data_IF_468725917763
#
_entry.id   IF_468725917763
#
_cell.length_a   1.000
_cell.length_b   1.000
_cell.length_c   1.000
_cell.angle_alpha   90.00
_cell.angle_beta   90.00
_cell.angle_gamma   90.00
#
_symmetry.space_group_name_H-M   'P 1'
#
loop_
_entity.id
_entity.type
_entity.pdbx_description
1 polymer ?
#
# COMPACT_ATOMS: atom_id res chain seq x y z
N UNK A 1 -26.85 -25.70 -2.81
CA UNK A 1 -26.20 -24.76 -3.19
C UNK A 1 -25.08 -25.31 -4.25
N UNK A 2 -24.78 -24.34 -5.68
CA UNK A 2 -24.70 -24.80 -7.22
C UNK A 2 -23.04 -24.61 -6.97
N UNK A 3 -22.17 -25.35 -7.52
CA UNK A 3 -20.57 -25.52 -7.45
C UNK A 3 -19.96 -23.90 -7.98
N UNK A 4 -20.80 -23.16 -9.05
CA UNK A 4 -20.45 -21.65 -9.53
C UNK A 4 -20.48 -21.15 -8.49
N UNK A 5 -21.38 -21.34 -7.49
CA UNK A 5 -21.89 -19.76 -6.11
C UNK A 5 -20.66 -20.09 -4.85
N UNK A 6 -20.52 -21.57 -4.93
CA UNK A 6 -19.12 -22.07 -3.95
C UNK A 6 -17.77 -21.45 -4.85
N UNK A 7 -17.69 -21.59 -5.81
CA UNK A 7 -16.68 -20.88 -6.37
C UNK A 7 -16.41 -19.25 -6.62
N UNK A 8 -17.67 -18.53 -6.86
CA UNK A 8 -17.35 -16.77 -6.78
C UNK A 8 -17.32 -16.97 -5.34
N UNK A 9 -17.59 -17.55 -4.50
CA UNK A 9 -17.47 -17.42 -2.73
C UNK A 9 -16.28 -17.35 -2.36
N UNK A 10 -15.14 -18.58 -2.83
CA UNK A 10 -14.07 -18.71 -2.90
C UNK A 10 -12.98 -17.86 -3.42
N UNK A 11 -13.42 -17.54 -4.51
CA UNK A 11 -12.36 -16.31 -5.54
C UNK A 11 -12.70 -14.75 -4.62
N UNK A 12 -13.80 -14.38 -4.08
CA UNK A 12 -13.96 -13.44 -2.93
C UNK A 12 -13.15 -13.22 -2.07
N UNK A 13 -13.27 -14.52 -1.44
CA UNK A 13 -12.62 -14.59 -0.03
C UNK A 13 -10.59 -14.26 -0.44
N UNK A 14 -10.56 -15.26 -1.61
CA UNK A 14 -9.00 -15.23 -2.12
C UNK A 14 -8.38 -13.50 -2.09
N UNK A 15 -9.49 -12.93 -3.02
CA UNK A 15 -9.50 -11.72 -3.28
C UNK A 15 -8.84 -10.71 -2.27
N UNK A 16 -10.16 -10.90 -1.21
CA UNK A 16 -9.55 -9.81 0.16
C UNK A 16 -8.54 -10.10 1.28
N UNK A 17 -8.06 -11.77 0.88
CA UNK A 17 -6.66 -11.68 1.75
C UNK A 17 -5.51 -11.25 0.75
N UNK A 18 -5.71 -11.32 -0.68
CA UNK A 18 -4.83 -10.68 -1.34
C UNK A 18 -4.60 -9.41 -1.07
N UNK A 19 -6.26 -8.23 -0.96
CA UNK A 19 -5.99 -7.17 -0.83
C UNK A 19 -5.41 -6.71 0.43
N UNK A 20 -5.40 -7.60 1.70
CA UNK A 20 -5.16 -7.51 2.85
C UNK A 20 -3.46 -7.87 2.92
N UNK A 21 -3.02 -8.33 2.24
CA UNK A 21 -1.67 -8.93 1.88
C UNK A 21 -0.62 -7.43 1.51
N UNK A 22 -1.58 -6.99 0.59
CA UNK A 22 -1.25 -5.50 -0.06
C UNK A 22 -1.15 -4.83 1.05
N UNK A 23 -2.26 -4.42 1.76
CA UNK A 23 -2.24 -3.79 2.71
C UNK A 23 -1.37 -3.41 3.65
N UNK A 24 -0.64 -4.32 4.49
CA UNK A 24 0.17 -5.01 5.24
C UNK A 24 1.56 -4.53 5.23
N UNK A 25 1.69 -4.86 3.59
CA UNK A 25 3.21 -4.73 2.81
C UNK A 25 2.95 -3.31 2.34
N UNK A 26 2.17 -2.42 2.36
CA UNK A 26 2.22 -1.00 1.99
C UNK A 26 2.50 -0.37 3.69
N UNK A 27 1.57 -0.57 4.30
CA UNK A 27 2.20 -0.04 5.90
C UNK A 27 3.30 -0.68 6.36
N UNK A 28 4.08 -1.72 6.10
CA UNK A 28 5.13 -2.01 6.43
C UNK A 28 6.41 -1.17 5.61
N UNK A 29 6.15 -1.12 4.27
CA UNK A 29 7.25 -0.26 3.72
C UNK A 29 6.71 1.45 3.80
N UNK A 30 5.58 1.81 4.53
CA UNK A 30 5.80 3.20 4.55
C UNK A 30 6.03 3.31 5.95
N UNK A 31 6.12 2.34 7.15
CA UNK A 31 6.52 2.37 8.55
C UNK A 31 7.81 2.38 8.08
N UNK A 32 8.56 1.58 7.75
CA UNK A 32 10.05 1.51 7.16
C UNK A 32 10.37 2.65 6.60
N UNK A 33 9.57 3.69 6.09
CA UNK A 33 10.59 5.08 5.59
C UNK A 33 11.15 5.81 6.84
N UNK A 34 12.95 5.82 6.42
CA UNK A 34 13.40 6.79 7.51
C UNK A 34 12.81 7.86 8.09
N UNK A 35 12.14 8.84 7.50
CA UNK A 35 11.41 9.92 7.50
C UNK A 35 10.04 10.08 8.27
N UNK A 36 9.45 8.61 8.19
CA UNK A 36 8.54 8.51 8.88
C UNK A 36 9.01 8.04 10.20
N UNK A 37 10.15 7.22 10.62
CA UNK A 37 10.80 6.83 11.67
C UNK A 37 11.27 8.34 12.28
N UNK A 38 11.85 9.25 11.90
CA UNK A 38 12.53 10.53 12.16
C UNK A 38 11.44 10.88 12.67
N UNK A 39 10.55 11.57 11.84
CA UNK A 39 9.81 11.97 12.56
C UNK A 39 8.81 11.76 14.12
N UNK A 40 8.46 10.29 13.95
CA UNK A 40 7.76 9.64 15.51
C UNK A 40 9.21 9.57 16.61
N UNK A 41 10.40 9.28 16.05
CA UNK A 41 11.52 9.58 17.07
C UNK A 41 11.37 11.23 17.14
N UNK A 42 11.23 12.44 16.84
CA UNK A 42 10.95 13.35 17.28
C UNK A 42 9.51 14.16 18.13
N UNK A 43 8.54 13.46 18.56
CA UNK A 43 7.78 13.53 18.44
C UNK A 43 7.61 12.63 19.81
N UNK A 44 8.25 11.37 20.24
CA UNK A 44 7.83 10.09 21.28
C UNK A 44 9.35 10.07 22.00
N UNK A 45 10.49 11.04 21.42
CA UNK A 45 11.91 10.92 22.57
C UNK A 45 11.77 11.81 23.11
N UNK A 46 12.45 11.09 24.19
CA UNK A 46 12.66 11.99 25.74
C UNK A 46 13.77 13.02 25.50
N UNK A 47 13.90 14.08 25.77
CA UNK A 47 14.68 15.20 25.38
C UNK A 47 16.28 15.01 25.72
N UNK A 48 16.70 15.08 24.55
CA UNK A 48 18.11 14.69 24.95
C UNK A 48 18.49 16.24 24.62
N UNK A 49 19.26 16.82 25.42
CA UNK A 49 19.85 17.62 25.93
C UNK A 49 20.69 18.04 24.95
N UNK A 50 21.03 18.98 23.79
CA UNK A 50 21.93 18.96 23.07
C UNK A 50 22.30 20.01 23.03
N UNK A 51 23.50 20.87 23.76
CA UNK A 51 23.62 21.98 23.58
C UNK A 51 24.10 22.28 22.08
N UNK A 52 23.58 23.59 21.86
CA UNK A 52 23.70 24.43 20.89
C UNK A 52 23.34 25.92 21.02
N UNK A 53 23.68 26.48 21.46
CA UNK A 53 24.26 28.34 21.39
C UNK A 53 23.28 28.66 20.36
N UNK A 54 22.77 29.84 20.32
CA UNK A 54 22.78 31.10 19.99
C UNK A 54 21.02 31.03 19.05
N UNK A 55 20.11 31.88 20.49
CA UNK A 55 19.18 33.06 19.86
C UNK A 55 18.71 33.59 21.19
N UNK A 56 19.74 34.68 21.33
CA UNK A 56 19.11 35.60 22.50
C UNK A 56 18.37 36.47 21.37
N UNK A 57 17.06 36.48 21.63
CA UNK A 57 15.60 37.96 21.33
C UNK A 57 15.46 38.07 22.93
N UNK A 58 15.58 38.98 23.23
CA UNK A 58 14.96 39.43 24.57
C UNK A 58 13.39 39.95 24.46
N UNK A 59 12.88 39.35 25.66
CA UNK A 59 11.57 40.35 25.24
C UNK A 59 11.20 39.76 27.12
N UNK A 60 11.22 41.05 27.51
CA UNK A 60 10.99 41.31 28.76
C UNK A 60 9.45 41.57 28.82
N UNK A 61 8.93 40.34 29.43
CA UNK A 61 7.36 41.12 30.21
C UNK A 61 7.62 40.21 31.91
N UNK A 62 6.94 40.07 32.80
CA UNK A 62 7.02 39.70 34.12
C UNK A 62 5.78 39.40 33.82
N UNK A 63 5.37 38.00 34.22
CA UNK A 63 4.18 37.46 34.64
C UNK A 63 4.63 35.69 34.68
N UNK A 64 4.85 35.79 36.24
CA UNK A 64 4.84 34.63 36.66
C UNK A 64 3.68 33.69 36.74
N UNK A 65 3.26 32.82 35.74
CA UNK A 65 2.15 32.02 35.04
C UNK A 65 2.31 31.22 36.03
N UNK A 66 1.76 30.95 36.73
CA UNK A 66 0.93 29.74 37.92
C UNK A 66 1.52 28.63 36.96
N UNK A 67 2.55 27.60 37.57
CA UNK A 67 2.13 26.09 36.44
C UNK A 67 0.80 25.96 35.81
N UNK A 68 0.57 25.59 34.68
CA UNK A 68 -0.63 25.09 34.60
C UNK A 68 -0.76 23.62 35.01
N UNK A 69 -1.88 23.32 35.81
CA UNK A 69 -2.17 22.17 36.46
C UNK A 69 -3.11 21.29 35.76
N UNK A 70 -2.42 20.29 35.06
CA UNK A 70 -3.72 19.26 34.28
C UNK A 70 -4.02 18.13 35.51
N UNK A 71 -5.08 18.33 35.24
CA UNK A 71 -6.30 17.89 36.59
C UNK A 71 -6.99 16.60 35.95
N UNK A 72 -6.33 15.68 36.34
CA UNK A 72 -7.06 13.79 35.47
C UNK A 72 -7.76 13.60 36.85
N UNK A 73 -8.92 13.07 36.81
CA UNK A 73 -9.83 12.46 37.39
C UNK A 73 -10.49 11.40 37.07
N UNK A 74 -10.53 10.28 38.53
CA UNK A 74 -11.01 8.82 38.41
C UNK A 74 -12.07 8.60 39.25
N UNK A 75 -12.86 8.24 38.89
CA UNK A 75 -14.36 7.75 39.98
C UNK A 75 -14.95 6.54 39.55
N UNK A 76 -15.23 6.34 40.83
CA UNK A 76 -16.15 5.02 40.79
C UNK A 76 -17.26 4.73 41.50
N UNK A 77 -18.53 4.71 41.27
CA UNK A 77 -19.44 4.46 42.75
C UNK A 77 -19.42 2.38 43.08
N UNK A 78 -19.27 1.96 42.88
CA UNK A 78 -19.10 0.39 42.80
C UNK A 78 -18.35 -0.47 41.93
N UNK A 79 -17.15 -0.65 42.72
CA UNK A 79 -16.12 -1.99 42.41
C UNK A 79 -16.42 -3.00 43.24
N UNK A 80 -16.36 -4.25 42.13
CA UNK A 80 -16.58 -5.42 43.69
C UNK A 80 -15.17 -5.92 43.90
N UNK A 81 -14.85 -5.92 45.39
CA UNK A 81 -13.30 -6.59 45.43
C UNK A 81 -13.80 -7.99 46.01
N UNK A 82 -13.08 -8.84 45.16
CA UNK A 82 -13.85 -10.28 45.27
C UNK A 82 -13.02 -10.30 47.04
N UNK A 83 -13.31 -11.73 47.52
CA UNK A 83 -13.01 -12.21 48.63
C UNK A 83 -11.48 -13.13 47.83
N UNK A 84 -10.51 -12.85 49.36
CA UNK A 84 -9.25 -13.07 48.86
C UNK A 84 -8.32 -12.20 48.04
N UNK A 85 -9.31 -11.42 47.11
CA UNK A 85 -8.18 -10.86 46.32
C UNK A 85 -8.34 -9.21 46.49
N UNK A 86 -7.85 -8.52 45.23
CA UNK A 86 -7.89 -6.79 45.55
C UNK A 86 -8.13 -6.15 44.21
N UNK A 87 -7.92 -5.05 44.37
CA UNK A 87 -8.21 -3.71 43.08
C UNK A 87 -7.23 -3.39 43.24
N UNK A 88 -6.69 -2.81 41.73
CA UNK A 88 -5.69 -1.55 41.95
C UNK A 88 -6.15 -1.13 40.25
N UNK A 89 -5.76 0.54 40.98
CA UNK A 89 -5.79 1.68 40.09
C UNK A 89 -4.51 2.33 39.14
N UNK A 90 -4.15 1.68 38.34
CA UNK A 90 -2.45 2.11 37.94
C UNK A 90 -2.69 4.14 37.25
N UNK A 91 -2.33 4.86 37.53
CA UNK A 91 -2.13 6.12 36.94
C UNK A 91 -0.62 6.49 36.52
N UNK A 92 -0.43 6.87 35.51
CA UNK A 92 1.00 7.55 34.65
C UNK A 92 0.90 8.93 34.90
N UNK A 93 1.88 9.46 35.94
CA UNK A 93 2.49 10.65 36.36
C UNK A 93 3.96 10.73 35.15
N UNK A 94 3.55 12.33 34.49
CA UNK A 94 3.75 12.38 33.11
C UNK A 94 5.19 13.48 33.64
N UNK A 95 4.94 13.91 34.78
CA UNK A 95 5.19 15.61 35.20
C UNK A 95 6.64 14.93 36.25
N UNK A 96 6.95 16.15 36.55
CA UNK A 96 8.35 15.80 37.64
C UNK A 96 7.69 16.41 38.79
N UNK A 97 6.53 16.72 39.32
CA UNK A 97 5.61 17.13 40.40
C UNK A 97 4.16 17.12 39.99
N UNK A 98 3.52 16.25 41.13
CA UNK A 98 2.14 16.21 40.96
C UNK A 98 1.40 15.98 42.39
N UNK A 99 0.05 16.64 42.52
CA UNK A 99 -0.10 16.18 43.66
C UNK A 99 -1.45 15.15 44.02
N UNK A 100 -1.54 13.86 44.43
CA UNK A 100 -2.81 13.18 44.41
C UNK A 100 -3.71 13.04 45.70
N UNK A 101 -4.88 13.34 45.19
CA UNK A 101 -5.77 13.58 46.01
C UNK A 101 -6.84 12.17 45.94
N UNK A 102 -7.14 11.22 46.99
CA UNK A 102 -7.77 10.15 46.82
C UNK A 102 -8.61 10.09 48.03
N UNK A 103 -10.12 9.94 47.99
CA UNK A 103 -10.99 9.25 48.46
C UNK A 103 -11.75 7.98 48.42
N UNK A 104 -11.80 7.29 49.57
CA UNK A 104 -13.07 5.95 49.14
C UNK A 104 -13.43 5.64 50.25
N UNK A 105 -14.99 4.92 50.24
CA UNK A 105 -15.33 4.13 51.10
C UNK A 105 -15.91 2.53 50.83
N UNK A 106 -16.28 2.13 51.20
CA UNK A 106 -16.37 0.56 50.92
C UNK A 106 -17.94 0.91 51.64
N UNK A 107 -18.75 -0.33 51.21
CA UNK A 107 -20.33 -0.51 51.61
C UNK A 107 -20.30 -0.83 52.73
N UNK A 108 -19.67 -2.16 52.93
CA UNK A 108 -19.96 -3.40 53.83
C UNK A 108 -18.28 -3.69 54.13
N UNK A 109 -17.81 -3.86 55.24
CA UNK A 109 -16.53 -3.91 55.86
C UNK A 109 -15.49 -3.28 55.66
N UNK A 110 -14.38 -3.57 56.36
CA UNK A 110 -13.05 -2.58 56.29
C UNK A 110 -12.14 -3.25 55.10
N UNK A 111 -11.31 -2.54 54.71
CA UNK A 111 -10.43 -2.78 53.49
C UNK A 111 -8.97 -2.31 53.33
N UNK A 112 -8.08 -3.07 53.13
CA UNK A 112 -6.44 -3.00 53.36
C UNK A 112 -6.21 -2.05 51.83
N UNK A 113 -5.63 -0.92 52.28
CA UNK A 113 -4.95 0.08 51.57
C UNK A 113 -3.98 0.64 51.42
N UNK A 114 -3.25 1.03 50.37
CA UNK A 114 -1.61 1.57 50.13
C UNK A 114 -1.71 1.76 48.79
N UNK A 115 -0.40 2.73 48.56
CA UNK A 115 -0.46 3.36 47.19
C UNK A 115 1.43 3.30 47.46
N UNK A 116 1.55 2.97 45.96
CA UNK A 116 2.84 2.93 45.92
C UNK A 116 3.29 3.48 44.25
N UNK A 117 4.60 3.45 44.05
CA UNK A 117 4.98 4.51 43.43
C UNK A 117 6.18 3.88 42.15
N UNK A 118 6.11 3.02 41.20
CA UNK A 118 7.02 2.44 40.05
C UNK A 118 7.57 3.82 39.47
N UNK A 119 8.93 4.35 39.87
CA UNK A 119 9.68 5.20 38.90
C UNK A 119 10.46 4.72 37.92
N UNK A 120 10.28 5.92 36.94
CA UNK A 120 10.74 5.76 35.62
C UNK A 120 12.57 4.50 35.95
N UNK A 121 13.02 4.86 36.88
CA UNK A 121 14.00 3.50 36.64
C UNK A 121 13.93 2.45 37.34
N UNK A 122 12.69 2.06 37.75
CA UNK A 122 12.21 0.77 38.02
C UNK A 122 12.19 0.64 39.73
N UNK A 123 12.19 1.74 40.11
CA UNK A 123 12.78 1.79 41.67
C UNK A 123 11.07 1.82 42.20
N UNK A 124 10.76 0.75 42.96
CA UNK A 124 9.13 0.83 43.80
C UNK A 124 9.56 1.89 45.18
N UNK A 125 8.73 2.37 45.26
CA UNK A 125 8.16 3.67 46.25
C UNK A 125 7.29 3.67 47.25
N UNK A 126 7.02 2.58 48.30
CA UNK A 126 5.59 3.01 49.05
C UNK A 126 5.21 4.49 49.57
N UNK A 127 4.89 4.66 48.78
CA UNK A 127 4.26 6.29 49.02
C UNK A 127 2.88 6.52 50.62
N UNK A 128 2.03 5.37 50.38
CA UNK A 128 1.80 5.19 51.80
C UNK A 128 1.63 3.66 51.88
N UNK A 129 1.78 3.63 53.56
CA UNK A 129 2.20 1.87 53.89
C UNK A 129 0.58 1.19 53.76
N UNK A 130 0.41 0.01 53.52
CA UNK A 130 -0.96 -0.76 53.53
C UNK A 130 -1.44 -1.17 55.14
N UNK A 131 -2.22 -0.21 54.77
CA UNK A 131 -2.83 -0.50 56.44
C UNK A 131 -4.20 -0.81 56.39
N UNK A 132 -5.20 -1.43 57.35
CA UNK A 132 -6.65 -1.71 57.53
C UNK A 132 -7.86 -0.58 57.95
N UNK A 133 -8.46 -0.02 56.65
CA UNK A 133 -8.83 1.04 56.98
C UNK A 133 -10.64 0.67 57.22
N UNK A 134 -11.22 1.06 58.14
CA UNK A 134 -12.75 1.25 58.77
C UNK A 134 -13.53 1.81 57.56
N UNK A 135 -13.28 2.14 56.62
CA UNK A 135 -13.72 3.67 55.53
C UNK A 135 -15.34 2.51 55.02
N UNK A 136 -15.93 1.72 55.66
CA UNK A 136 -17.22 1.83 55.86
C UNK A 136 -18.36 2.30 57.07
N UNK A 137 -17.46 2.94 58.04
CA UNK A 137 -17.75 3.85 58.75
C UNK A 137 -17.43 5.12 58.63
N UNK A 138 -16.51 5.67 57.79
CA UNK A 138 -15.79 6.64 57.48
C UNK A 138 -15.35 6.83 56.32
N UNK A 139 -15.67 7.85 55.44
CA UNK A 139 -14.88 7.86 53.62
C UNK A 139 -13.34 7.76 54.53
N UNK A 140 -12.65 7.45 53.83
CA UNK A 140 -11.03 8.08 53.77
C UNK A 140 -10.54 8.49 52.91
N UNK A 141 -9.75 10.17 53.26
CA UNK A 141 -9.39 10.94 52.46
C UNK A 141 -7.96 11.06 52.78
N UNK A 142 -7.22 11.33 51.30
CA UNK A 142 -5.69 11.65 51.63
C UNK A 142 -5.54 12.72 50.40
N UNK A 143 -4.09 13.19 50.43
CA UNK A 143 -3.72 14.00 49.21
C UNK A 143 -1.99 13.54 49.54
N UNK A 144 -1.03 12.98 48.51
CA UNK A 144 0.63 12.88 48.08
C UNK A 144 1.06 13.56 47.35
N UNK A 145 1.99 14.07 47.60
CA UNK A 145 2.87 14.93 47.34
C UNK A 145 3.80 13.73 46.11
N UNK A 146 4.00 13.58 45.12
CA UNK A 146 4.31 13.06 44.01
C UNK A 146 5.78 13.69 43.41
N UNK A 147 6.69 12.64 43.43
CA UNK A 147 8.12 13.50 43.01
C UNK A 147 8.68 12.43 42.37
N UNK A 148 8.79 12.90 40.83
CA UNK A 148 9.89 12.29 39.66
C UNK A 148 8.31 11.73 38.75
N UNK A 149 8.43 11.33 37.16
CA UNK A 149 7.79 10.58 36.49
C UNK A 149 8.08 8.99 36.72
N UNK A 150 6.51 8.32 36.62
CA UNK A 150 6.39 6.94 37.43
C UNK A 150 5.13 6.63 36.50
N UNK A 151 4.50 5.45 37.52
CA UNK A 151 3.04 5.10 37.32
C UNK A 151 2.88 4.83 38.84
N UNK A 152 1.81 5.42 39.37
CA UNK A 152 0.96 5.19 40.43
C UNK A 152 0.09 4.15 40.64
N UNK A 153 0.00 3.24 41.55
CA UNK A 153 -0.53 2.07 41.79
C UNK A 153 -1.26 2.71 43.29
N UNK A 154 -2.44 2.44 43.63
CA UNK A 154 -3.55 2.49 44.61
C UNK A 154 -4.20 1.36 44.33
N UNK A 155 -3.93 0.45 45.80
CA UNK A 155 -4.08 -1.02 46.42
C UNK A 155 -5.39 -1.21 47.10
N UNK A 156 -6.07 -1.29 46.82
CA UNK A 156 -7.43 -2.07 48.01
C UNK A 156 -6.98 -3.17 48.20
N UNK A 157 -7.30 -4.26 48.78
CA UNK A 157 -6.62 -5.49 49.24
C UNK A 157 -7.53 -5.80 50.13
N UNK A 158 -8.17 -7.08 49.63
CA UNK A 158 -9.13 -7.80 50.34
C UNK A 158 -9.32 -9.17 50.86
N UNK A 159 -7.67 -9.53 50.88
CA UNK A 159 -6.96 -10.90 50.74
C UNK A 159 -7.61 -11.64 52.24
N UNK A 160 -7.47 -10.95 53.23
CA UNK A 160 -7.93 -11.24 54.46
C UNK A 160 -9.38 -11.70 54.92
N UNK A 161 -10.76 -11.34 53.63
CA UNK A 161 -11.43 -11.86 54.05
C UNK A 161 -11.97 -13.09 53.12
N UNK A 162 -12.05 -13.96 53.83
CA UNK A 162 -12.46 -15.52 52.92
C UNK A 162 -13.75 -15.79 52.61
N UNK A 163 -14.70 -14.98 52.33
CA UNK A 163 -15.94 -15.22 51.89
C UNK A 163 -16.71 -13.84 51.28
N UNK A 164 -16.45 -12.92 52.42
CA UNK A 164 -17.28 -11.38 51.78
C UNK A 164 -16.46 -10.63 50.56
N UNK A 165 -17.29 -10.73 49.71
CA UNK A 165 -17.10 -9.27 48.74
C UNK A 165 -17.11 -7.69 49.53
N UNK A 166 -16.43 -6.96 48.54
CA UNK A 166 -16.46 -5.62 49.31
C UNK A 166 -16.96 -5.04 48.32
N UNK A 167 -17.63 -3.66 48.19
CA UNK A 167 -18.07 -3.10 47.34
C UNK A 167 -17.61 -1.65 46.90
N UNK A 168 -16.43 -1.34 46.79
CA UNK A 168 -15.35 0.07 46.85
C UNK A 168 -16.71 1.36 45.85
N UNK A 169 -16.63 2.54 46.35
CA UNK A 169 -17.03 3.60 45.62
C UNK A 169 -15.21 4.44 46.14
N UNK A 170 -14.94 5.14 44.78
CA UNK A 170 -13.67 5.92 45.28
C UNK A 170 -13.75 7.22 44.16
N UNK A 171 -12.97 8.09 44.44
CA UNK A 171 -12.84 9.58 43.74
C UNK A 171 -11.38 9.98 44.02
N UNK A 172 -10.36 9.95 42.54
CA UNK A 172 -9.10 10.13 42.28
C UNK A 172 -8.81 11.29 42.03
N UNK A 173 -7.91 12.65 42.19
CA UNK A 173 -8.08 13.53 41.46
C UNK A 173 -5.97 13.93 41.19
N UNK A 174 -5.36 13.63 40.06
CA UNK A 174 -4.22 14.33 40.03
C UNK A 174 -4.07 15.23 39.40
N UNK A 175 -3.46 16.58 40.22
CA UNK A 175 -3.07 17.54 39.78
C UNK A 175 -1.26 17.54 39.41
N UNK A 176 -0.92 17.80 38.15
CA UNK A 176 0.50 17.41 37.48
C UNK A 176 0.94 18.80 37.21
N UNK A 177 1.94 19.19 37.79
CA UNK A 177 2.74 20.20 37.02
C UNK A 177 3.29 19.78 35.33
N UNK A 178 2.57 20.44 34.40
CA UNK A 178 2.72 20.54 33.26
C UNK A 178 3.94 21.72 32.74
N UNK A 179 4.65 21.16 32.49
CA UNK A 179 5.81 22.14 32.13
C UNK A 179 5.23 22.98 31.14
N UNK A 180 5.53 23.95 31.22
CA UNK A 180 4.86 24.78 30.29
C UNK A 180 5.92 24.60 28.51
N UNK A 181 5.91 23.12 27.90
CA UNK A 181 6.26 23.21 27.02
C UNK A 181 6.17 23.96 26.05
N UNK A 182 6.99 24.01 25.06
CA UNK A 182 6.65 25.01 24.02
C UNK A 182 5.71 23.91 22.70
N UNK A 183 4.21 24.05 23.34
CA UNK A 183 3.40 23.07 22.28
C UNK A 183 3.07 24.13 21.56
N UNK A 184 3.86 25.51 20.94
CA UNK A 184 3.64 26.48 20.03
C UNK A 184 4.85 25.55 19.15
N UNK A 185 5.99 25.46 19.59
CA UNK A 185 7.05 25.03 18.74
C UNK A 185 7.31 23.42 18.44
N UNK A 186 6.53 22.81 18.88
CA UNK A 186 5.93 21.30 18.21
C UNK A 186 4.75 21.51 17.47
N UNK A 187 3.98 22.38 17.49
CA UNK A 187 2.81 22.55 16.83
C UNK A 187 3.28 23.12 15.72
N UNK A 188 4.16 23.90 15.61
CA UNK A 188 4.37 25.10 14.66
C UNK A 188 5.33 23.78 13.45
N UNK A 189 6.40 23.41 14.28
CA UNK A 189 7.25 22.10 13.26
C UNK A 189 6.52 20.92 12.70
N UNK A 190 5.67 20.55 13.23
CA UNK A 190 4.56 19.61 12.91
C UNK A 190 3.89 20.46 11.84
N UNK A 191 3.28 21.42 11.80
CA UNK A 191 2.74 22.09 10.68
C UNK A 191 3.29 22.57 9.65
N UNK A 192 4.51 22.96 9.82
CA UNK A 192 5.40 23.45 8.63
C UNK A 192 5.86 21.92 7.92
N UNK A 193 6.43 20.88 9.06
CA UNK A 193 6.78 19.37 7.93
C UNK A 193 5.34 18.95 7.23
N UNK A 194 3.68 19.59 7.51
CA UNK A 194 3.01 18.87 6.66
C UNK A 194 2.20 20.16 6.00
N UNK A 195 2.88 21.35 6.00
CA UNK A 195 3.37 22.27 4.41
C UNK A 195 3.75 21.36 3.46
N UNK A 196 5.04 21.23 3.38
CA UNK A 196 6.17 21.21 2.64
C UNK A 196 5.92 19.82 2.03
N UNK A 197 5.04 18.33 2.67
CA UNK A 197 4.81 17.31 2.54
C UNK A 197 3.54 17.92 1.07
N UNK A 198 2.64 18.21 1.83
CA UNK A 198 1.24 18.80 1.48
C UNK A 198 2.08 19.69 -0.64
N UNK A 199 2.72 20.68 -0.17
CA UNK A 199 3.40 21.46 -1.54
C UNK A 199 4.21 19.72 -2.05
N UNK A 200 4.96 19.00 -2.04
CA UNK A 200 5.32 17.93 -2.33
C UNK A 200 4.65 17.36 -3.28
N UNK A 201 3.54 16.76 -2.82
CA UNK A 201 2.69 15.69 -3.20
C UNK A 201 1.75 16.53 -4.82
N UNK A 202 1.58 17.93 -3.97
CA UNK A 202 1.12 18.61 -5.48
C UNK A 202 2.31 18.72 -6.54
N UNK A 203 3.81 19.09 -6.51
CA UNK A 203 4.71 18.59 -7.24
C UNK A 203 4.46 16.84 -7.84
N UNK A 204 4.04 16.23 -7.32
CA UNK A 204 4.25 14.59 -7.66
C UNK A 204 2.92 14.75 -8.11
N UNK A 205 2.45 15.10 -8.15
CA UNK A 205 0.43 14.94 -8.81
C UNK A 205 0.53 15.42 -10.16
N UNK A 206 1.49 17.11 -10.46
CA UNK A 206 1.67 17.71 -11.45
C UNK A 206 2.72 16.74 -12.41
N UNK A 207 3.67 16.18 -11.76
CA UNK A 207 4.75 15.41 -12.87
C UNK A 207 3.88 13.68 -12.93
N UNK A 208 2.80 13.36 -11.86
CA UNK A 208 2.07 12.27 -12.80
C UNK A 208 1.10 12.46 -13.91
N UNK A 209 0.23 13.70 -13.81
CA UNK A 209 -0.29 14.40 -14.75
C UNK A 209 0.33 14.25 -16.41
N UNK A 210 1.21 14.95 -16.24
CA UNK A 210 2.39 15.03 -17.19
C UNK A 210 2.90 13.92 -17.88
N UNK A 211 3.42 12.51 -17.05
CA UNK A 211 3.59 11.81 -17.51
C UNK A 211 2.50 10.44 -17.83
N UNK A 212 1.19 10.63 -17.37
CA UNK A 212 -0.34 10.04 -17.74
C UNK A 212 -0.33 10.70 -19.15
N UNK A 213 -0.17 12.02 -19.23
CA UNK A 213 -0.57 12.45 -20.57
C UNK A 213 0.50 11.91 -21.85
N UNK A 214 1.98 12.00 -21.12
CA UNK A 214 2.91 11.66 -22.50
C UNK A 214 2.49 10.17 -22.69
N UNK A 215 1.78 9.02 -21.93
CA UNK A 215 1.54 7.49 -21.90
C UNK A 215 0.71 7.72 -22.91
N UNK A 216 -0.46 8.16 -23.13
CA UNK A 216 -1.19 8.10 -23.76
C UNK A 216 -1.41 8.96 -24.89
N UNK A 217 -0.45 9.83 -25.01
CA UNK A 217 0.11 9.96 -26.45
C UNK A 217 1.01 9.17 -26.86
N UNK A 218 1.91 8.38 -26.34
CA UNK A 218 2.66 7.17 -26.86
C UNK A 218 1.77 5.99 -27.11
N UNK A 219 0.51 5.16 -26.45
CA UNK A 219 -0.61 4.64 -27.02
C UNK A 219 -1.49 5.09 -27.83
N UNK A 220 -1.27 6.41 -28.08
CA UNK A 220 -2.59 6.54 -29.66
C UNK A 220 -1.19 6.65 -30.94
N UNK A 221 -0.14 6.95 -30.38
CA UNK A 221 1.07 6.80 -31.76
C UNK A 221 0.95 5.16 -32.06
N UNK A 222 0.91 4.28 -31.11
CA UNK A 222 1.35 2.83 -30.98
C UNK A 222 0.32 2.25 -31.89
N UNK A 223 -1.06 2.25 -31.15
CA UNK A 223 -1.96 2.57 -32.47
C UNK A 223 -2.28 2.74 -33.82
N UNK A 224 -1.77 3.69 -34.23
CA UNK A 224 -1.48 4.23 -35.55
C UNK A 224 -0.47 3.55 -36.27
N UNK A 225 0.93 3.23 -35.76
CA UNK A 225 1.95 2.53 -36.00
C UNK A 225 0.88 1.03 -36.56
N UNK A 226 0.47 0.20 -35.40
CA UNK A 226 -0.17 -0.67 -35.75
C UNK A 226 -1.28 -1.23 -36.67
N UNK A 227 -1.85 0.51 -37.20
CA UNK A 227 -2.99 0.63 -38.06
C UNK A 227 -2.08 0.62 -39.85
N UNK A 228 -0.75 1.12 -39.42
CA UNK A 228 -0.27 1.48 -40.62
C UNK A 228 0.40 -0.07 -40.92
N UNK A 229 0.99 -1.09 -40.35
CA UNK A 229 1.51 -2.34 -40.52
C UNK A 229 0.26 -3.30 -40.80
N UNK A 230 -0.23 -3.10 -40.55
CA UNK A 230 -1.65 -4.05 -41.31
C UNK A 230 -2.24 -3.48 -42.11
N UNK A 231 -2.19 -1.94 -42.69
CA UNK A 231 -1.98 -1.82 -43.99
C UNK A 231 -1.11 -2.01 -44.64
N UNK A 232 0.07 -2.20 -44.35
CA UNK A 232 1.29 -2.23 -45.66
C UNK A 232 1.16 -3.70 -46.23
N UNK A 233 0.53 -4.71 -44.80
CA UNK A 233 0.75 -6.31 -44.83
C UNK A 233 -0.30 -6.87 -45.57
N UNK A 234 -1.37 -5.82 -45.47
CA UNK A 234 -2.67 -6.06 -46.93
C UNK A 234 -2.24 -5.40 -48.28
N UNK A 235 -1.66 -4.49 -48.46
CA UNK A 235 -1.22 -4.39 -49.89
C UNK A 235 -0.20 -5.21 -50.14
N UNK A 236 1.16 -5.77 -49.68
CA UNK A 236 1.76 -6.62 -49.75
C UNK A 236 1.18 -7.84 -50.22
N UNK A 237 0.29 -8.39 -49.80
CA UNK A 237 -0.56 -9.28 -50.09
C UNK A 237 -0.96 -9.34 -51.30
N UNK A 238 -1.79 -8.41 -51.56
CA UNK A 238 -2.42 -8.10 -52.94
C UNK A 238 -1.71 -8.12 -53.90
N UNK A 239 -0.27 -7.34 -53.86
CA UNK A 239 0.72 -7.67 -54.76
C UNK A 239 1.74 -9.27 -54.91
N UNK A 240 2.05 -9.64 -53.74
CA UNK A 240 2.06 -11.34 -53.96
C UNK A 240 0.85 -11.94 -54.97
N UNK A 241 -1.04 -11.95 -54.83
CA UNK A 241 -1.74 -12.36 -55.22
C UNK A 241 -1.56 -12.09 -57.16
N UNK A 242 -1.46 -10.54 -57.15
CA UNK A 242 -1.01 -10.31 -58.44
C UNK A 242 -0.05 -10.63 -59.24
N UNK A 243 1.23 -10.97 -58.50
CA UNK A 243 2.62 -11.47 -58.98
C UNK A 243 2.01 -13.70 -59.31
N UNK A 244 1.76 -13.77 -58.42
CA UNK A 244 1.04 -14.96 -59.09
C UNK A 244 0.05 -15.36 -60.03
N UNK A 245 -0.95 -14.32 -59.59
CA UNK A 245 -1.58 -14.55 -61.28
C UNK A 245 -0.96 -14.06 -62.37
N UNK A 246 0.22 -13.26 -62.06
CA UNK A 246 0.92 -12.64 -63.54
C UNK A 246 1.91 -14.05 -64.38
N UNK A 247 2.24 -14.82 -63.09
CA UNK A 247 2.79 -15.39 -63.07
C UNK A 247 2.23 -16.74 -64.11
N UNK A 248 1.16 -17.30 -63.30
CA UNK A 248 0.12 -18.24 -64.19
C UNK A 248 -0.39 -17.38 -65.52
N UNK A 249 -0.04 -16.44 -66.00
CA UNK A 249 -0.99 -15.75 -67.37
C UNK A 249 0.39 -16.43 -68.09
N UNK A 250 1.64 -16.00 -67.62
CA UNK A 250 2.94 -16.08 -68.39
C UNK A 250 3.37 -17.60 -68.67
N UNK A 251 2.80 -18.62 -67.92
CA UNK A 251 3.15 -20.00 -67.81
C UNK A 251 1.95 -20.60 -69.16
N UNK A 252 0.86 -19.97 -68.81
CA UNK A 252 -0.01 -20.35 -70.05
C UNK A 252 -0.15 -19.75 -71.52
N UNK A 253 0.36 -18.57 -71.56
CA UNK A 253 1.35 -18.19 -72.55
C UNK A 253 2.66 -18.90 -72.97
N UNK A 254 3.38 -19.34 -72.16
CA UNK A 254 4.45 -20.06 -72.47
C UNK A 254 3.82 -21.34 -72.89
N UNK A 255 2.88 -22.11 -72.73
CA UNK A 255 2.50 -23.41 -73.18
C UNK A 255 1.59 -22.99 -74.38
N UNK A 256 0.74 -22.14 -74.78
CA UNK A 256 -0.09 -21.75 -76.24
C UNK A 256 1.40 -21.60 -77.39
N UNK A 257 2.48 -20.60 -76.79
CA UNK A 257 3.67 -21.04 -77.70
C UNK A 257 4.27 -21.75 -78.05
N UNK A 258 4.49 -22.84 -77.33
CA UNK A 258 4.68 -24.00 -77.45
C UNK A 258 3.69 -24.84 -78.11
N UNK A 259 2.54 -24.88 -78.24
CA UNK A 259 1.31 -25.49 -78.84
C UNK A 259 1.50 -25.00 -80.41
N UNK A 260 1.64 -23.47 -80.28
CA UNK A 260 1.50 -23.15 -81.95
C UNK A 260 3.25 -23.80 -82.70
N UNK A 261 3.96 -23.96 -82.21
CA UNK A 261 5.68 -23.97 -82.16
C UNK A 261 5.09 -25.37 -82.83
N UNK A 262 4.75 -26.13 -82.16
CA UNK A 262 4.57 -27.76 -82.43
C UNK A 262 3.49 -27.72 -83.53
N UNK A 263 2.57 -27.21 -83.96
CA UNK A 263 1.50 -26.73 -85.00
C UNK A 263 2.58 -26.74 -86.26
N UNK A 264 3.33 -25.41 -86.29
CA UNK A 264 4.17 -24.98 -87.06
C UNK A 264 5.15 -25.92 -87.48
N UNK A 265 5.35 -26.73 -86.78
CA UNK A 265 6.63 -27.62 -87.06
C UNK A 265 5.96 -28.85 -87.70
N UNK A 266 4.64 -29.38 -87.39
CA UNK A 266 3.87 -30.52 -87.94
C UNK A 266 3.50 -30.07 -89.36
N UNK A 267 2.84 -28.86 -89.58
CA UNK A 267 2.87 -28.54 -90.72
C UNK A 267 3.71 -27.93 -92.06
N UNK A 268 5.10 -27.56 -91.09
CA UNK A 268 6.19 -27.66 -92.53
C UNK A 268 6.56 -29.50 -92.78
N UNK A 269 6.28 -30.29 -91.65
CA UNK A 269 6.96 -31.13 -92.29
C UNK A 269 5.87 -31.98 -93.15
N UNK A 270 4.56 -31.57 -93.03
CA UNK A 270 3.51 -32.37 -93.95
C UNK A 270 4.26 -31.35 -95.41
N UNK A 271 4.36 -30.02 -95.47
CA UNK A 271 4.81 -29.46 -96.88
C UNK A 271 6.19 -30.20 -97.22
N UNK A 272 6.93 -30.63 -96.61
CA UNK A 272 7.94 -31.44 -97.02
C UNK A 272 7.46 -32.92 -97.73
N UNK A 273 6.55 -33.72 -96.77
CA UNK A 273 6.10 -34.84 -97.36
C UNK A 273 5.26 -34.37 -98.59
N UNK A 274 4.82 -33.57 -98.98
CA UNK A 274 3.80 -33.32 -99.96
C UNK A 274 4.82 -32.79 -101.06
N UNK A 275 5.78 -31.87 -101.31
CA UNK A 275 7.30 -31.81 -102.06
C UNK A 275 7.42 -33.09 -102.52
N UNK A 276 7.80 -33.69 -101.70
CA UNK A 276 8.83 -35.15 -101.81
C UNK A 276 7.85 -35.97 -102.50
N UNK A 277 6.66 -35.76 -102.18
CA UNK A 277 5.65 -37.03 -103.01
C UNK A 277 5.38 -36.34 -104.49
N UNK A 278 5.37 -35.33 -104.64
CA UNK A 278 5.33 -34.24 -105.68
C UNK A 278 6.52 -34.98 -106.75
N UNK A 279 7.26 -34.50 -106.46
CA UNK A 279 8.75 -34.82 -106.99
C UNK A 279 9.01 -36.61 -108.00
N UNK A 280 8.86 -37.24 -106.30
CA UNK A 280 8.82 -38.65 -106.65
C UNK A 280 7.60 -38.98 -107.54
N UNK A 281 7.08 -38.54 -107.78
CA UNK A 281 5.95 -38.59 -108.55
C UNK A 281 6.38 -38.25 -110.34
N UNK A 282 6.52 -36.84 -110.30
CA UNK A 282 7.68 -36.09 -111.27
C UNK A 282 8.40 -37.00 -111.94
N UNK A 283 9.38 -37.62 -111.14
CA UNK A 283 10.95 -38.55 -111.10
C UNK A 283 10.43 -40.17 -111.56
N UNK A 284 9.09 -40.52 -111.52
CA UNK A 284 8.60 -41.50 -111.84
C UNK A 284 8.11 -41.18 -113.40
N UNK A 285 7.22 -40.49 -113.54
CA UNK A 285 6.57 -39.72 -114.96
C UNK A 285 7.90 -39.62 -115.74
N UNK A 286 9.05 -38.88 -115.54
CA UNK A 286 10.04 -38.80 -116.05
C UNK A 286 10.55 -40.50 -116.29
N UNK A 287 10.78 -41.68 -115.80
CA UNK A 287 11.11 -42.82 -115.71
C UNK A 287 10.06 -43.60 -116.90
N UNK A 288 8.81 -43.25 -116.96
CA UNK A 288 7.81 -43.93 -117.36
C UNK A 288 8.14 -43.36 -119.03
N UNK A 289 8.06 -42.01 -119.16
CA UNK A 289 8.18 -41.66 -120.40
C UNK A 289 10.02 -42.30 -121.10
N UNK A 290 11.20 -42.28 -120.03
CA UNK A 290 12.78 -42.88 -121.14
C UNK A 290 12.17 -44.42 -121.48
N UNK A 291 11.16 -45.29 -120.61
CA UNK A 291 11.13 -46.68 -121.02
C UNK A 291 9.87 -46.88 -122.10
N UNK A 292 9.49 -46.19 -122.65
CA UNK A 292 8.25 -45.99 -123.65
C UNK A 292 9.58 -45.23 -125.30
N UNK A 293 10.64 -45.48 -124.79
CA UNK A 293 11.25 -44.51 -126.48
C UNK A 293 12.62 -46.04 -126.93
N UNK A 294 12.77 -46.91 -125.78
CA UNK A 294 13.52 -48.46 -126.30
C UNK A 294 12.44 -49.33 -126.78
#
# INVERSE_FOLDING_TARGET
>A
MTRRAKERRTMRVQAKLQQLDENLMREKRLSSRASWIQLLSAIDGPYLSTNSSNLHVSSSDGLIKSPIVNELQWRSLQVPIAASGGFQLPIKLDARKGELFFSFSTRDYDVNFGVQMICADGSLIELLGTRRYESQKKQVQGQLSLTGPGMVLLLWDNSFSWVNTKQLAYHVELKQETLPVFAAGKTQLALKARLEREKKLMQYEGEYDRLETQVQTEERRVELLHHQIEELQTQLRKHEEAKENAIKKKDQVEEHIGDLFWELRALTLCIFAVEFKVVNKQEMLCACMRVSIQ
#
